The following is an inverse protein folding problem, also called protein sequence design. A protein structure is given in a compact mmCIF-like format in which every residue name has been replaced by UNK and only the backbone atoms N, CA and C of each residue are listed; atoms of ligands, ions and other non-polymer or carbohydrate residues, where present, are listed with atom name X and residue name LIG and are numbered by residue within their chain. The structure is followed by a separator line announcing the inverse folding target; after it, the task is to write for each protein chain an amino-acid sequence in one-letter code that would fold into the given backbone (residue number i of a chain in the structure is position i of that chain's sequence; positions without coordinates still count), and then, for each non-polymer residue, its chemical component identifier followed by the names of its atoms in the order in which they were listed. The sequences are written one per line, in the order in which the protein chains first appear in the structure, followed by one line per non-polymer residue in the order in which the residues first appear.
data_IF_925324053386
#
_entry.id   IF_925324053386
#
_cell.length_a   1.000
_cell.length_b   1.000
_cell.length_c   1.000
_cell.angle_alpha   90.00
_cell.angle_beta   90.00
_cell.angle_gamma   90.00
#
_symmetry.space_group_name_H-M   'P 1'
#
loop_
_entity.id
_entity.type
_entity.pdbx_description
1 polymer ?
#
# COMPACT_ATOMS: atom_id res chain seq x y z
N UNK A 1 7.31 -1.11 5.14
CA UNK A 1 6.14 -0.29 4.54
C UNK A 1 7.28 0.43 3.89
N UNK A 2 7.53 0.70 2.16
CA UNK A 2 8.74 0.80 1.43
C UNK A 2 7.66 2.75 1.39
N UNK A 3 6.73 2.96 1.67
CA UNK A 3 6.40 4.23 1.04
C UNK A 3 7.32 5.39 1.98
N UNK A 4 7.61 4.92 3.40
CA UNK A 4 8.19 6.01 4.26
C UNK A 4 9.77 6.56 3.99
N UNK A 5 10.27 5.07 3.48
CA UNK A 5 12.18 5.76 3.09
C UNK A 5 11.61 6.12 1.96
N UNK A 6 10.98 5.77 1.08
CA UNK A 6 11.25 6.22 -0.40
C UNK A 6 10.39 8.17 -0.30
N UNK A 7 9.81 8.42 0.40
CA UNK A 7 9.26 9.80 0.87
C UNK A 7 10.51 10.40 1.36
N UNK A 8 11.23 9.91 2.51
CA UNK A 8 12.65 10.35 2.68
C UNK A 8 13.61 10.07 1.87
N UNK A 9 13.71 9.67 1.34
CA UNK A 9 14.93 10.15 -0.36
C UNK A 9 14.58 11.11 -0.89
N UNK A 10 13.32 10.80 -1.25
CA UNK A 10 12.79 12.57 -1.76
C UNK A 10 13.20 13.28 -1.04
N UNK A 11 12.44 13.59 0.02
CA UNK A 11 12.86 14.76 0.97
C UNK A 11 14.29 15.26 0.90
N UNK A 12 15.01 14.16 1.07
CA UNK A 12 16.46 14.79 1.53
C UNK A 12 17.25 15.15 0.13
N UNK A 13 16.66 14.67 -0.99
CA UNK A 13 16.79 14.87 -2.47
C UNK A 13 16.57 16.65 -2.69
N UNK A 14 15.51 17.11 -1.65
CA UNK A 14 14.48 18.26 -2.55
C UNK A 14 15.79 19.22 -2.15
N UNK A 15 15.09 20.32 -3.17
CA UNK A 15 16.35 21.55 -2.89
C UNK A 15 17.06 22.21 -1.40
N UNK A 16 18.09 21.84 -0.73
CA UNK A 16 18.73 22.31 0.32
C UNK A 16 18.24 23.81 0.95
N UNK A 17 17.93 24.48 -0.16
CA UNK A 17 17.49 26.57 0.49
C UNK A 17 16.07 26.31 0.75
N UNK A 18 15.55 25.70 0.04
CA UNK A 18 13.66 25.57 0.66
C UNK A 18 13.36 23.88 1.99
N UNK A 19 14.21 23.62 1.63
CA UNK A 19 13.79 22.16 3.06
C UNK A 19 15.52 22.15 3.42
N UNK A 20 15.36 22.52 4.93
CA UNK A 20 16.32 22.37 5.39
C UNK A 20 16.52 21.62 6.41
N UNK A 21 15.83 20.40 7.27
CA UNK A 21 15.24 19.50 8.25
C UNK A 21 14.14 18.33 7.36
N UNK A 22 14.51 17.14 7.98
CA UNK A 22 13.59 16.22 7.53
C UNK A 22 13.84 15.41 9.01
N UNK A 23 12.70 15.02 9.82
CA UNK A 23 12.39 14.22 10.28
C UNK A 23 11.54 13.45 10.26
N UNK A 24 12.19 12.29 10.82
CA UNK A 24 11.63 10.97 10.93
C UNK A 24 11.15 10.31 12.12
N UNK A 25 9.73 10.30 12.31
CA UNK A 25 9.89 9.26 13.42
C UNK A 25 9.11 8.34 13.44
N UNK A 26 9.06 7.32 14.03
CA UNK A 26 8.57 5.85 14.38
C UNK A 26 7.72 6.09 15.67
N UNK A 27 6.46 6.51 15.28
CA UNK A 27 5.34 6.47 16.31
C UNK A 27 5.94 7.64 17.52
N UNK A 28 6.04 7.71 18.78
CA UNK A 28 6.26 8.84 19.50
C UNK A 28 7.71 8.87 20.51
N UNK A 29 7.86 7.82 20.53
CA UNK A 29 9.11 7.14 21.17
C UNK A 29 10.31 7.72 20.46
N UNK A 30 10.66 7.77 19.04
CA UNK A 30 11.81 7.60 18.39
C UNK A 30 12.05 8.37 16.70
N UNK A 31 13.41 9.00 16.91
CA UNK A 31 13.26 10.14 15.62
C UNK A 31 14.41 10.00 15.13
N UNK A 32 14.63 10.15 13.83
CA UNK A 32 15.85 10.26 12.67
C UNK A 32 15.62 11.93 13.01
N UNK A 33 16.34 12.58 12.80
CA UNK A 33 16.96 14.31 12.26
C UNK A 33 17.60 14.57 11.59
N UNK A 34 16.96 14.69 10.30
CA UNK A 34 18.36 14.45 9.35
C UNK A 34 18.27 16.34 8.95
N UNK A 35 19.51 16.61 9.39
CA UNK A 35 19.96 18.25 9.01
C UNK A 35 20.54 18.05 7.51
N UNK A 36 19.71 18.50 6.26
CA UNK A 36 20.57 18.63 5.36
C UNK A 36 21.54 20.15 4.87
N UNK A 37 21.31 20.97 5.76
CA UNK A 37 22.86 21.88 5.77
C UNK A 37 23.91 21.82 6.28
N UNK A 38 23.80 20.92 7.39
CA UNK A 38 25.34 20.36 7.74
C UNK A 38 25.73 18.53 7.20
N UNK A 39 24.15 18.10 7.00
CA UNK A 39 24.46 16.70 6.17
C UNK A 39 24.53 16.10 7.55
N UNK A 40 24.10 15.87 8.99
CA UNK A 40 24.30 15.21 9.80
C UNK A 40 22.82 14.47 10.19
N UNK A 41 23.55 13.39 10.73
CA UNK A 41 21.95 12.66 11.38
C UNK A 41 21.60 12.73 12.97
N UNK A 42 20.95 12.84 13.18
CA UNK A 42 20.99 13.08 15.12
C UNK A 42 19.69 12.32 15.43
N UNK A 43 19.66 11.23 16.39
CA UNK A 43 19.14 10.39 17.07
C UNK A 43 18.13 10.85 18.23
N UNK A 44 16.93 11.02 18.08
CA UNK A 44 16.12 10.96 19.32
C UNK A 44 15.45 10.51 19.88
N UNK A 45 15.41 10.31 21.03
CA UNK A 45 14.32 9.33 22.02
C UNK A 45 13.73 10.21 22.92
N UNK A 46 12.43 9.44 23.15
CA UNK A 46 11.28 10.05 24.33
C UNK A 46 10.29 10.93 23.42
N UNK A 47 9.18 11.56 22.98
CA UNK A 47 8.34 12.58 22.56
C UNK A 47 8.69 14.20 22.91
N UNK A 48 9.08 13.98 24.09
CA UNK A 48 9.02 15.60 24.65
C UNK A 48 10.72 15.97 23.77
N UNK A 49 11.59 15.04 23.76
CA UNK A 49 13.05 15.54 22.94
C UNK A 49 12.77 15.64 21.59
N UNK A 50 11.79 14.85 20.88
CA UNK A 50 11.39 15.16 19.37
C UNK A 50 10.86 16.29 19.55
N UNK A 51 9.77 16.61 20.29
CA UNK A 51 8.98 17.67 20.24
C UNK A 51 9.63 19.15 20.47
N UNK A 52 10.48 18.96 21.41
CA UNK A 52 11.40 20.00 21.52
C UNK A 52 12.54 20.60 20.48
N UNK A 53 12.78 19.44 19.89
CA UNK A 53 13.61 19.86 19.29
C UNK A 53 13.38 20.47 17.79
N UNK A 54 11.89 20.36 17.66
CA UNK A 54 11.37 20.37 16.17
C UNK A 54 11.04 21.77 16.45
N UNK A 55 10.71 22.23 17.52
CA UNK A 55 10.21 23.63 17.77
C UNK A 55 11.40 24.36 18.21
N UNK A 56 12.28 24.01 18.20
CA UNK A 56 13.63 24.84 18.26
C UNK A 56 14.30 25.41 17.02
N UNK A 57 13.74 24.80 16.09
CA UNK A 57 14.64 24.00 14.73
C UNK A 57 13.52 25.46 13.93
N UNK A 58 12.43 24.88 14.18
CA UNK A 58 11.49 26.18 13.58
C UNK A 58 11.45 27.28 14.12
N UNK A 59 11.42 27.45 15.51
CA UNK A 59 11.98 28.77 16.12
C UNK A 59 13.30 29.46 15.53
N UNK A 60 14.05 28.87 15.15
CA UNK A 60 15.23 29.24 14.47
C UNK A 60 15.32 29.73 12.90
N UNK A 61 13.95 29.83 12.38
CA UNK A 61 13.50 29.83 11.21
C UNK A 61 14.02 28.71 10.10
N UNK A 62 14.53 27.80 10.54
CA UNK A 62 14.09 26.62 9.71
C UNK A 62 12.84 26.02 8.97
N UNK A 63 13.11 25.54 7.94
CA UNK A 63 12.15 24.73 7.30
C UNK A 63 12.27 23.34 7.05
N UNK A 64 11.08 22.58 7.31
CA UNK A 64 11.15 21.26 8.04
C UNK A 64 10.32 20.23 7.04
N UNK A 65 10.19 18.65 7.54
CA UNK A 65 9.15 18.51 6.62
C UNK A 65 9.26 16.81 7.97
N UNK A 66 8.06 16.48 8.46
CA UNK A 66 8.32 15.43 9.41
C UNK A 66 7.30 14.21 8.87
N UNK A 67 7.61 13.21 8.93
CA UNK A 67 7.63 12.19 8.38
C UNK A 67 7.02 11.18 9.22
N UNK A 68 5.56 11.07 9.68
CA UNK A 68 5.08 9.80 11.12
C UNK A 68 5.34 9.02 10.72
N UNK A 69 5.41 7.53 10.73
CA UNK A 69 5.90 6.69 10.61
C UNK A 69 4.96 5.69 12.27
N UNK A 70 3.31 5.53 11.72
CA UNK A 70 2.34 5.18 12.83
C UNK A 70 2.44 3.60 12.67
N UNK A 71 3.81 2.99 13.24
CA UNK A 71 3.71 1.55 13.06
C UNK A 71 2.83 0.77 13.86
N UNK A 72 2.11 1.14 15.04
CA UNK A 72 1.41 0.54 15.90
C UNK A 72 -0.34 1.91 16.40
N UNK A 73 -1.04 1.17 16.59
CA UNK A 73 -2.21 2.20 17.09
C UNK A 73 -1.56 3.14 18.00
N UNK A 74 -1.99 4.95 17.92
CA UNK A 74 -1.38 5.38 18.37
C UNK A 74 -2.22 6.85 18.64
N UNK A 75 -3.01 6.97 19.36
CA UNK A 75 -3.66 8.55 19.96
C UNK A 75 -2.98 9.52 19.05
N UNK A 76 -3.51 10.30 18.23
CA UNK A 76 -3.88 11.15 17.50
C UNK A 76 -2.78 11.90 17.67
N UNK A 77 -1.26 12.29 17.17
CA UNK A 77 -0.11 13.02 17.52
C UNK A 77 -0.72 14.82 17.86
N UNK A 78 -0.74 14.97 19.19
CA UNK A 78 -1.34 16.04 19.04
C UNK A 78 -1.03 17.30 18.02
N UNK A 79 -2.07 18.13 18.04
CA UNK A 79 -2.16 19.30 16.55
C UNK A 79 -0.88 20.73 17.02
N UNK A 80 -0.44 20.03 17.50
CA UNK A 80 1.04 20.85 18.05
C UNK A 80 2.28 20.53 18.45
N UNK A 81 2.72 19.70 17.05
CA UNK A 81 4.14 18.99 16.88
C UNK A 81 4.83 20.12 16.28
N UNK A 82 4.42 21.18 15.75
CA UNK A 82 5.33 22.27 15.52
C UNK A 82 4.37 23.23 14.75
N UNK A 83 4.18 24.49 16.00
CA UNK A 83 3.80 25.74 14.96
C UNK A 83 3.58 26.36 13.88
N UNK A 84 4.30 26.11 12.90
CA UNK A 84 4.91 26.65 11.78
C UNK A 84 4.68 26.69 10.65
N UNK A 85 4.12 27.16 10.16
CA UNK A 85 4.20 26.89 8.30
C UNK A 85 4.46 26.65 6.89
N UNK A 86 6.07 26.79 7.24
CA UNK A 86 7.51 26.77 7.21
C UNK A 86 7.03 25.16 6.87
N UNK A 87 6.69 24.12 8.11
CA UNK A 87 6.91 22.95 8.39
C UNK A 87 6.08 22.27 7.48
N UNK A 88 6.23 20.78 6.60
CA UNK A 88 4.85 19.98 6.70
C UNK A 88 4.96 18.33 7.09
N UNK A 89 3.52 18.03 7.22
CA UNK A 89 3.66 16.74 7.90
C UNK A 89 3.36 15.87 6.91
N UNK A 90 4.03 14.28 6.63
CA UNK A 90 2.99 12.95 6.25
C UNK A 90 3.15 12.71 7.15
N UNK A 91 2.34 11.93 7.29
CA UNK A 91 1.56 10.50 8.10
C UNK A 91 1.25 9.37 7.74
N UNK A 92 2.03 8.31 7.50
CA UNK A 92 2.08 6.89 7.21
C UNK A 92 1.36 6.03 8.24
N UNK A 93 0.74 5.07 8.04
CA UNK A 93 -0.09 4.44 8.99
C UNK A 93 -0.55 3.28 8.44
N UNK A 94 -0.68 2.46 9.42
CA UNK A 94 -1.48 0.84 9.01
C UNK A 94 -2.72 1.00 8.08
N UNK A 95 -3.36 0.14 7.46
CA UNK A 95 -4.84 0.19 7.33
C UNK A 95 -5.58 0.00 8.50
N UNK A 96 -6.24 0.87 8.97
CA UNK A 96 -6.20 0.61 10.40
C UNK A 96 -8.13 1.63 10.46
N UNK A 97 -9.10 1.31 11.10
CA UNK A 97 -10.19 2.13 11.03
C UNK A 97 -10.41 3.20 11.70
N UNK A 98 -9.81 3.07 13.16
CA UNK A 98 -9.76 3.91 14.19
C UNK A 98 -9.03 5.16 13.89
N UNK A 99 -8.08 4.61 13.43
CA UNK A 99 -6.94 5.38 12.85
C UNK A 99 -7.20 6.49 11.68
N UNK A 100 -7.61 5.60 10.84
CA UNK A 100 -8.36 6.66 9.47
C UNK A 100 -9.80 7.56 9.66
N UNK A 101 -10.43 7.26 10.84
CA UNK A 101 -11.79 8.05 11.38
C UNK A 101 -11.09 9.22 12.05
N UNK A 102 -10.09 9.20 13.16
CA UNK A 102 -9.45 10.10 13.56
C UNK A 102 -8.49 10.88 12.91
N UNK A 103 -8.04 11.10 11.78
CA UNK A 103 -7.39 11.82 11.06
C UNK A 103 -8.59 12.19 9.94
N UNK A 104 -9.64 11.77 9.38
CA UNK A 104 -10.55 12.64 8.87
C UNK A 104 -11.21 13.78 9.95
N UNK A 105 -11.23 13.63 10.91
CA UNK A 105 -11.45 15.16 11.90
C UNK A 105 -10.67 16.18 11.44
N UNK A 106 -9.53 15.72 11.18
CA UNK A 106 -8.46 16.76 11.82
C UNK A 106 -8.61 17.97 10.28
N UNK A 107 -9.07 19.37 10.22
CA UNK A 107 -9.01 19.70 9.52
C UNK A 107 -7.65 20.05 8.71
N UNK A 108 -8.46 20.27 7.41
CA UNK A 108 -6.87 20.51 6.47
C UNK A 108 -6.32 19.19 5.94
N UNK A 109 -6.72 18.35 6.36
CA UNK A 109 -5.45 16.44 5.62
C UNK A 109 -6.25 16.34 4.79
N UNK A 110 -5.10 16.55 3.77
CA UNK A 110 -5.61 15.93 2.49
C UNK A 110 -5.16 14.13 2.56
N UNK A 111 -6.22 13.36 1.84
CA UNK A 111 -6.10 11.87 1.65
C UNK A 111 -5.26 11.95 0.79
N UNK A 112 -4.27 11.53 0.34
CA UNK A 112 -3.61 10.38 -0.47
C UNK A 112 -3.85 9.07 -0.38
N UNK A 113 -4.24 8.28 -1.60
CA UNK A 113 -4.07 6.95 -1.25
C UNK A 113 -2.79 6.33 -2.34
N UNK A 114 -1.97 5.31 -2.23
CA UNK A 114 -1.45 5.21 -2.85
C UNK A 114 -1.62 3.72 -3.24
N UNK A 115 -1.24 3.06 -4.74
CA UNK A 115 -1.47 1.46 -4.96
C UNK A 115 -0.32 0.63 -4.29
N UNK A 116 -0.79 -0.36 -3.99
CA UNK A 116 -0.21 -1.52 -3.59
C UNK A 116 0.69 -1.98 -4.39
N UNK A 117 2.38 -2.25 -3.95
CA UNK A 117 3.27 -2.75 -4.62
C UNK A 117 2.86 -3.70 -6.07
N UNK A 118 3.40 -3.52 -6.93
CA UNK A 118 3.41 -4.07 -7.89
C UNK A 118 4.47 -5.15 -7.78
N UNK A 119 4.77 -6.38 -9.24
CA UNK A 119 5.29 -7.39 -9.13
C UNK A 119 6.65 -6.68 -9.57
N UNK A 120 7.10 -6.01 -10.24
CA UNK A 120 8.51 -5.38 -10.28
C UNK A 120 9.02 -4.58 -9.09
N UNK A 121 7.69 -3.65 -8.00
CA UNK A 121 8.09 -3.46 -6.74
C UNK A 121 8.88 -4.83 -5.78
N UNK A 122 8.14 -6.03 -5.91
CA UNK A 122 8.27 -7.00 -4.98
C UNK A 122 9.76 -7.46 -5.46
N UNK A 123 9.92 -7.75 -6.83
CA UNK A 123 11.10 -8.12 -7.03
C UNK A 123 12.38 -7.68 -6.83
N UNK A 124 12.10 -6.25 -6.85
CA UNK A 124 12.92 -4.90 -6.17
C UNK A 124 13.27 -5.46 -5.14
N UNK A 125 12.46 -5.30 -3.88
CA UNK A 125 12.65 -5.90 -2.67
C UNK A 125 13.45 -7.33 -2.36
N UNK A 126 13.20 -8.10 -3.16
CA UNK A 126 13.59 -9.25 -3.07
C UNK A 126 15.10 -9.28 -3.36
N UNK A 127 15.17 -8.29 -5.08
CA UNK A 127 16.78 -8.25 -5.73
C UNK A 127 17.70 -7.72 -3.74
N UNK A 128 16.88 -6.36 -3.18
CA UNK A 128 17.36 -5.76 -2.14
C UNK A 128 17.94 -6.65 -0.86
N UNK A 129 16.93 -7.34 -0.60
CA UNK A 129 17.18 -8.55 0.74
C UNK A 129 17.99 -9.85 0.31
N UNK A 130 18.15 -10.18 -0.44
CA UNK A 130 19.21 -11.07 -1.02
C UNK A 130 20.67 -10.40 -1.83
N UNK A 131 20.63 -9.12 -1.97
CA UNK A 131 21.88 -8.35 -2.50
C UNK A 131 23.06 -8.99 -2.43
N UNK A 132 23.44 -9.76 -0.41
CA UNK A 132 24.78 -10.59 -0.53
C UNK A 132 24.55 -12.06 -0.92
N UNK A 133 23.62 -12.43 -1.35
CA UNK A 133 23.82 -13.68 -1.43
C UNK A 133 24.30 -14.51 -2.67
N UNK A 134 24.11 -16.11 -2.90
CA UNK A 134 24.72 -16.27 -4.12
C UNK A 134 23.34 -15.46 -5.19
N UNK A 135 24.20 -15.90 -6.39
CA UNK A 135 22.25 -15.95 -7.71
C UNK A 135 22.13 -16.98 -7.73
N UNK A 136 22.13 -18.31 -7.36
CA UNK A 136 21.01 -19.35 -7.37
C UNK A 136 20.01 -18.81 -6.07
N UNK A 137 20.53 -18.56 -5.19
CA UNK A 137 19.78 -17.69 -3.44
C UNK A 137 19.22 -16.67 -4.30
N UNK A 138 19.39 -15.56 -4.89
CA UNK A 138 18.85 -14.63 -4.81
C UNK A 138 17.27 -15.42 -5.94
N UNK A 139 17.58 -15.84 -6.56
CA UNK A 139 16.34 -16.80 -7.58
C UNK A 139 15.64 -17.48 -7.25
N UNK A 140 16.15 -18.66 -6.63
CA UNK A 140 15.42 -19.59 -5.26
C UNK A 140 14.40 -18.51 -4.39
N UNK A 141 15.01 -17.23 -4.24
CA UNK A 141 14.23 -16.81 -2.96
C UNK A 141 13.32 -15.81 -4.30
N UNK A 142 13.62 -15.30 -4.93
CA UNK A 142 12.23 -14.73 -5.74
C UNK A 142 11.19 -15.38 -6.62
N UNK A 143 11.47 -16.71 -6.91
CA UNK A 143 10.54 -18.16 -7.16
C UNK A 143 9.95 -18.24 -6.16
N UNK A 144 10.22 -18.13 -4.62
CA UNK A 144 9.49 -17.90 -3.65
C UNK A 144 8.62 -17.32 -3.37
N UNK A 145 8.98 -15.77 -3.34
CA UNK A 145 7.91 -14.86 -3.18
C UNK A 145 6.96 -14.29 -4.29
N UNK A 146 7.30 -14.64 -5.79
CA UNK A 146 6.50 -15.21 -6.90
C UNK A 146 5.37 -16.09 -6.55
N UNK A 147 5.68 -17.28 -6.04
CA UNK A 147 4.70 -18.02 -5.63
C UNK A 147 3.72 -17.52 -5.03
N UNK A 148 4.23 -16.99 -3.60
CA UNK A 148 3.44 -16.18 -2.61
C UNK A 148 2.53 -15.08 -3.22
N UNK A 149 2.97 -14.32 -4.21
CA UNK A 149 2.35 -13.35 -4.67
C UNK A 149 0.84 -13.55 -5.21
N UNK A 150 1.14 -15.14 -6.05
CA UNK A 150 0.35 -15.93 -6.96
C UNK A 150 -0.48 -16.24 -5.74
N UNK A 151 -1.06 -16.68 -5.17
CA UNK A 151 -1.60 -16.68 -4.21
C UNK A 151 -2.03 -15.58 -3.08
N UNK A 152 -1.66 -14.76 -2.88
CA UNK A 152 -1.94 -14.07 -2.03
C UNK A 152 -1.53 -12.48 -2.30
N UNK A 153 -1.52 -12.06 -3.51
CA UNK A 153 -0.95 -10.61 -3.95
C UNK A 153 0.27 -10.18 -3.41
N UNK A 154 0.89 -9.30 -4.15
CA UNK A 154 1.80 -7.99 -4.25
C UNK A 154 1.90 -8.18 -2.17
N UNK A 155 1.15 -8.38 -1.55
CA UNK A 155 1.25 -7.34 -0.23
C UNK A 155 2.73 -7.81 0.49
N UNK A 156 3.21 -7.10 0.74
CA UNK A 156 4.54 -7.65 1.45
C UNK A 156 4.77 -8.09 2.95
N UNK A 157 3.39 -7.87 3.30
CA UNK A 157 3.47 -8.62 5.29
C UNK A 157 2.88 -9.82 4.83
N UNK A 158 2.26 -10.46 3.92
CA UNK A 158 1.97 -11.88 3.89
C UNK A 158 3.32 -12.24 2.77
N UNK A 159 4.06 -11.79 2.03
CA UNK A 159 4.41 -12.39 0.99
C UNK A 159 5.75 -12.69 1.66
N UNK A 160 6.55 -11.96 2.72
CA UNK A 160 7.60 -12.02 3.27
C UNK A 160 7.80 -12.32 4.17
N UNK A 161 6.81 -12.88 5.26
CA UNK A 161 6.71 -13.71 5.97
C UNK A 161 5.76 -15.36 5.82
N UNK A 162 6.31 -16.25 6.25
CA UNK A 162 5.79 -17.60 6.25
C UNK A 162 4.48 -17.99 6.99
N UNK A 163 4.68 -17.28 7.94
CA UNK A 163 3.56 -18.04 8.88
C UNK A 163 2.24 -16.93 8.43
N UNK A 164 2.66 -15.71 8.25
CA UNK A 164 1.57 -14.28 8.01
C UNK A 164 1.02 -14.91 6.52
N UNK A 165 1.95 -15.44 5.42
CA UNK A 165 1.54 -16.23 4.15
C UNK A 165 0.32 -17.22 4.84
N UNK A 166 1.17 -18.66 5.09
CA UNK A 166 -0.02 -19.19 5.54
C UNK A 166 -1.21 -19.02 6.08
N UNK A 167 -0.93 -18.27 7.50
CA UNK A 167 -2.51 -17.64 7.89
C UNK A 167 -3.50 -17.13 6.24
N UNK A 168 -3.09 -16.21 5.33
CA UNK A 168 -3.44 -15.33 4.89
C UNK A 168 -4.36 -16.26 3.62
N UNK A 169 -3.12 -17.55 3.22
CA UNK A 169 -3.93 -18.30 2.52
C UNK A 169 -5.25 -19.18 3.08
N UNK A 170 -5.33 -19.89 4.26
CA UNK A 170 -6.10 -20.37 4.88
C UNK A 170 -7.35 -19.17 5.00
N UNK A 171 -7.33 -18.42 5.48
CA UNK A 171 -8.09 -17.16 5.72
C UNK A 171 -8.98 -16.74 4.16
N UNK A 172 -8.41 -16.65 3.03
CA UNK A 172 -8.47 -16.79 1.67
C UNK A 172 -9.43 -18.15 1.40
N UNK A 173 -9.23 -19.12 1.73
CA UNK A 173 -9.85 -19.90 1.58
C UNK A 173 -11.32 -19.86 2.38
N UNK A 174 -11.28 -19.67 3.45
CA UNK A 174 -12.56 -19.50 4.62
C UNK A 174 -13.55 -19.04 3.91
N UNK A 175 -12.92 -17.84 3.76
CA UNK A 175 -13.76 -16.51 3.09
C UNK A 175 -14.77 -17.27 1.99
N UNK A 176 -13.72 -17.66 0.82
CA UNK A 176 -14.63 -18.29 -0.60
C UNK A 176 -15.58 -19.28 -0.09
N UNK A 177 -15.17 -20.53 0.75
CA UNK A 177 -16.10 -21.40 1.27
C UNK A 177 -17.36 -20.95 1.98
N UNK A 178 -17.26 -19.44 2.77
CA UNK A 178 -18.24 -19.34 3.52
C UNK A 178 -19.28 -18.58 2.30
N UNK A 179 -19.23 -18.17 1.13
CA UNK A 179 -19.79 -17.32 0.19
C UNK A 179 -20.72 -18.23 -0.52
N UNK A 180 -22.10 -18.12 -0.24
CA UNK A 180 -23.41 -18.65 -0.94
C UNK A 180 -24.27 -17.53 -1.46
N UNK A 181 -25.66 -18.40 -1.59
CA UNK A 181 -26.51 -17.60 -2.43
C UNK A 181 -26.66 -15.84 -1.53
N UNK A 182 -26.79 -15.80 -0.56
CA UNK A 182 -27.60 -15.00 0.85
C UNK A 182 -26.63 -13.57 0.89
N UNK A 183 -25.12 -14.23 0.50
CA UNK A 183 -24.26 -13.73 0.81
C UNK A 183 -23.80 -12.94 -0.66
N UNK A 184 -23.76 -13.99 -1.52
CA UNK A 184 -22.75 -13.50 -2.72
C UNK A 184 -23.25 -11.97 -4.06
N UNK A 185 -24.37 -11.60 -3.32
CA UNK A 185 -24.37 -10.08 -3.87
C UNK A 185 -23.04 -8.85 -3.39
N UNK A 186 -22.54 -8.91 -2.35
CA UNK A 186 -21.86 -8.56 -1.60
C UNK A 186 -20.55 -8.23 -2.88
N UNK A 187 -20.21 -9.48 -2.80
CA UNK A 187 -18.73 -9.81 -3.90
C UNK A 187 -19.09 -9.36 -5.43
N UNK A 188 -20.43 -8.78 -5.71
CA UNK A 188 -20.75 -8.38 -7.13
C UNK A 188 -19.81 -6.70 -7.77
N UNK A 189 -19.56 -6.26 -6.56
CA UNK A 189 -18.95 -5.08 -6.72
C UNK A 189 -17.49 -4.84 -6.98
N UNK A 190 -16.53 -6.26 -7.50
CA UNK A 190 -16.01 -6.14 -7.97
C UNK A 190 -15.14 -5.29 -9.61
N UNK A 191 -14.49 -4.78 -9.93
CA UNK A 191 -14.38 -4.01 -11.46
C UNK A 191 -15.35 -2.24 -11.38
N UNK A 192 -16.25 -2.32 -10.14
CA UNK A 192 -16.78 -0.84 -9.64
C UNK A 192 -15.92 0.12 -9.24
N UNK A 193 -16.47 1.17 -9.36
CA UNK A 193 -15.89 2.30 -8.21
C UNK A 193 -17.11 2.66 -7.18
N UNK A 194 -17.49 2.02 -6.64
CA UNK A 194 -18.45 2.35 -5.81
C UNK A 194 -17.74 1.52 -4.47
N UNK A 195 -17.83 2.49 -3.30
CA UNK A 195 -17.60 1.95 -1.75
C UNK A 195 -17.85 0.12 -1.97
N UNK A 196 -16.73 -0.35 -1.44
CA UNK A 196 -17.50 -1.97 -1.09
C UNK A 196 -17.48 -2.15 0.38
N UNK A 197 -18.83 -2.69 1.07
CA UNK A 197 -19.34 -2.99 2.83
C UNK A 197 -17.80 -3.18 3.01
N UNK A 198 -17.57 -2.18 4.40
CA UNK A 198 -16.73 -2.34 5.12
C UNK A 198 -16.83 -3.78 5.63
N UNK A 199 -16.75 -5.31 5.37
CA UNK A 199 -16.92 -6.41 6.07
C UNK A 199 -15.51 -6.99 6.20
N UNK A 200 -15.59 -7.74 6.89
CA UNK A 200 -13.72 -8.35 7.22
C UNK A 200 -13.36 -9.47 6.00
N UNK A 201 -14.35 -9.48 5.54
CA UNK A 201 -13.73 -10.54 3.95
C UNK A 201 -13.20 -9.64 2.85
N UNK A 202 -13.68 -8.39 2.75
CA UNK A 202 -13.46 -7.25 1.67
C UNK A 202 -11.91 -6.94 1.76
N UNK A 203 -11.27 -6.53 2.32
CA UNK A 203 -9.73 -6.24 2.18
C UNK A 203 -8.46 -7.78 2.06
N UNK A 204 -9.24 -8.92 2.14
CA UNK A 204 -8.70 -10.09 1.61
C UNK A 204 -8.64 -10.29 0.54
N UNK A 205 -9.67 -9.79 -0.39
CA UNK A 205 -10.01 -10.80 -1.37
C UNK A 205 -9.74 -9.25 -2.66
N UNK A 206 -9.44 -8.24 -2.41
CA UNK A 206 -9.89 -7.28 -3.26
C UNK A 206 -8.39 -6.14 -2.89
N UNK A 207 -8.45 -5.30 -3.78
CA UNK A 207 -7.61 -3.89 -3.44
C UNK A 207 -8.07 -2.96 -4.34
N UNK A 208 -8.44 -1.68 -3.53
CA UNK A 208 -8.46 -0.30 -4.24
C UNK A 208 -7.17 -0.32 -5.26
N UNK A 209 -7.66 0.05 -6.13
CA UNK A 209 -6.63 0.64 -7.59
C UNK A 209 -6.66 2.18 -7.78
N UNK A 210 -5.67 3.17 -7.31
CA UNK A 210 -6.29 4.24 -7.60
C UNK A 210 -5.78 4.84 -9.67
N UNK A 211 -6.12 5.36 -10.00
CA UNK A 211 -6.43 5.70 -11.48
C UNK A 211 -6.02 7.14 -11.81
N UNK A 212 -5.22 7.55 -12.73
CA UNK A 212 -5.54 8.82 -13.16
C UNK A 212 -5.76 8.77 -14.63
N UNK A 213 -6.92 9.16 -14.40
CA UNK A 213 -7.85 9.07 -16.27
C UNK A 213 -6.91 10.49 -16.77
N UNK A 214 -7.31 10.72 -18.19
CA UNK A 214 -6.64 11.34 -19.22
C UNK A 214 -6.53 13.27 -19.07
N UNK A 215 -7.96 12.81 -18.36
CA UNK A 215 -8.29 14.25 -17.80
C UNK A 215 -7.54 14.86 -16.09
N UNK A 216 -6.75 14.03 -15.58
CA UNK A 216 -6.47 14.55 -14.17
C UNK A 216 -7.31 14.33 -12.93
N UNK A 217 -8.28 13.60 -13.50
CA UNK A 217 -9.77 13.29 -12.50
C UNK A 217 -8.87 11.61 -11.61
N UNK A 218 -9.04 11.97 -10.73
CA UNK A 218 -8.70 10.95 -9.88
C UNK A 218 -9.83 9.85 -9.74
N UNK A 219 -9.85 8.25 -10.25
CA UNK A 219 -10.49 7.58 -9.81
C UNK A 219 -10.22 6.28 -8.83
N UNK A 220 -10.77 5.44 -8.63
CA UNK A 220 -10.97 4.33 -7.05
C UNK A 220 -11.46 3.59 -8.13
N UNK A 221 -10.68 2.16 -8.25
CA UNK A 221 -11.73 0.88 -8.65
C UNK A 221 -11.27 -0.70 -7.52
N UNK A 222 -12.00 -0.57 -7.71
CA UNK A 222 -11.86 -2.10 -6.67
C UNK A 222 -12.10 -3.32 -7.86
N UNK A 223 -10.51 -3.60 -7.13
CA UNK A 223 -10.08 -5.15 -8.00
C UNK A 223 -9.56 -6.56 -7.23
N UNK A 224 -9.72 -7.21 -7.73
CA UNK A 224 -8.94 -8.56 -7.05
C UNK A 224 -7.52 -8.26 -6.22
N UNK A 225 -7.35 -8.54 -5.45
CA UNK A 225 -5.48 -9.07 -5.08
C UNK A 225 -5.19 -8.92 -5.76
N UNK A 226 -5.02 -10.08 -6.37
CA UNK A 226 -4.40 -10.90 -7.64
C UNK A 226 -5.51 -11.38 -8.46
N UNK A 227 -4.82 -12.21 -9.77
CA UNK A 227 -5.07 -12.71 -10.90
C UNK A 227 -6.03 -14.28 -10.11
N UNK A 228 -5.17 -15.27 -9.30
CA UNK A 228 -5.79 -16.39 -8.54
C UNK A 228 -6.40 -16.34 -7.65
N UNK A 229 -6.75 -15.09 -6.80
CA UNK A 229 -8.19 -14.87 -5.97
C UNK A 229 -9.46 -14.60 -7.20
N UNK A 230 -8.83 -13.83 -7.80
CA UNK A 230 -10.18 -13.47 -8.95
C UNK A 230 -10.64 -14.66 -9.92
N UNK A 231 -9.96 -15.64 -9.88
CA UNK A 231 -10.29 -16.81 -10.48
C UNK A 231 -10.96 -17.57 -9.77
N UNK A 232 -10.74 -17.87 -8.61
CA UNK A 232 -11.48 -18.58 -7.40
C UNK A 232 -12.49 -18.34 -6.94
N UNK A 233 -12.89 -16.84 -6.77
CA UNK A 233 -13.71 -15.56 -6.67
C UNK A 233 -14.78 -15.75 -7.47
N UNK A 234 -14.34 -15.94 -8.91
CA UNK A 234 -15.38 -15.47 -10.08
C UNK A 234 -15.75 -17.31 -10.08
N UNK A 235 -15.46 -18.66 -9.67
CA UNK A 235 -15.85 -19.55 -9.67
C UNK A 235 -16.69 -20.04 -8.46
N UNK A 236 -16.46 -19.61 -7.85
CA UNK A 236 -17.38 -19.42 -5.96
C UNK A 236 -18.28 -19.15 -6.70
N UNK A 237 -18.61 -17.92 -6.98
CA UNK A 237 -20.29 -16.98 -7.81
C UNK A 237 -20.82 -17.74 -8.81
N UNK A 238 -19.93 -18.01 -9.74
CA UNK A 238 -20.75 -19.41 -10.09
C UNK A 238 -21.32 -20.56 -10.03
N UNK A 239 -21.02 -20.92 -9.07
CA UNK A 239 -21.36 -22.03 -7.72
C UNK A 239 -22.75 -21.48 -7.31
N UNK A 240 -22.90 -20.00 -6.82
CA UNK A 240 -23.97 -20.07 -5.78
C UNK A 240 -24.76 -18.77 -6.47
N UNK A 241 -24.56 -18.48 -6.99
CA UNK A 241 -25.60 -17.29 -8.25
C UNK A 241 -26.62 -18.01 -8.88
N UNK A 242 -27.90 -17.51 -9.42
CA UNK A 242 -28.57 -17.74 -10.53
C UNK A 242 -28.39 -16.96 -11.64
N UNK A 243 -28.52 -17.96 -12.91
CA UNK A 243 -27.63 -17.72 -14.21
C UNK A 243 -27.99 -16.06 -14.79
N UNK A 244 -28.56 -15.06 -14.27
CA UNK A 244 -28.40 -13.70 -14.58
C UNK A 244 -27.48 -12.91 -13.71
N UNK A 245 -27.09 -13.65 -12.91
CA UNK A 245 -25.90 -12.24 -12.54
C UNK A 245 -24.66 -12.51 -12.89
N UNK A 246 -24.67 -14.07 -13.41
CA UNK A 246 -23.49 -14.51 -14.08
C UNK A 246 -22.76 -13.25 -14.99
N UNK A 247 -23.51 -13.77 -16.20
CA UNK A 247 -23.90 -12.46 -17.40
C UNK A 247 -23.01 -10.84 -17.18
N UNK A 248 -23.61 -10.60 -16.33
CA UNK A 248 -23.72 -9.46 -15.64
C UNK A 248 -22.21 -8.91 -15.34
N UNK A 249 -21.47 -9.74 -14.21
CA UNK A 249 -20.59 -10.32 -13.72
C UNK A 249 -19.21 -10.14 -14.35
N UNK A 250 -19.26 -10.84 -15.38
CA UNK A 250 -18.42 -11.50 -16.68
C UNK A 250 -18.46 -10.23 -17.65
N UNK A 251 -19.41 -9.49 -17.70
CA UNK A 251 -19.28 -8.22 -18.68
C UNK A 251 -18.42 -7.05 -18.33
N UNK A 252 -18.96 -6.46 -17.08
CA UNK A 252 -18.53 -5.74 -16.12
C UNK A 252 -16.76 -6.36 -16.27
N UNK A 253 -16.50 -7.06 -16.16
CA UNK A 253 -15.04 -7.68 -15.78
C UNK A 253 -14.19 -7.30 -17.23
N UNK A 254 -14.99 -7.87 -18.19
CA UNK A 254 -14.71 -7.80 -19.59
C UNK A 254 -14.62 -6.40 -19.86
N UNK A 255 -15.44 -5.09 -19.21
CA UNK A 255 -15.00 -3.96 -19.67
C UNK A 255 -13.94 -3.26 -18.76
N UNK A 256 -13.41 -3.88 -17.66
CA UNK A 256 -12.25 -3.09 -16.61
C UNK A 256 -10.89 -3.71 -16.80
N UNK A 257 -11.16 -4.82 -17.20
CA UNK A 257 -9.68 -5.52 -17.01
C UNK A 257 -9.31 -6.05 -18.42
N UNK A 258 -10.18 -6.37 -19.54
CA UNK A 258 -9.97 -6.46 -20.70
C UNK A 258 -8.36 -5.63 -21.13
N UNK A 259 -7.99 -4.07 -20.56
CA UNK A 259 -6.55 -3.76 -21.08
C UNK A 259 -5.58 -4.09 -20.31
N UNK A 260 -6.15 -4.40 -19.33
CA UNK A 260 -4.94 -5.38 -18.18
C UNK A 260 -4.53 -6.81 -18.72
N UNK A 261 -5.74 -7.63 -19.14
CA UNK A 261 -5.32 -9.02 -19.15
C UNK A 261 -5.18 -8.70 -21.01
N UNK A 262 -5.55 -7.67 -21.65
CA UNK A 262 -4.61 -7.91 -23.47
C UNK A 262 -3.07 -7.33 -23.11
N UNK A 263 -2.76 -6.41 -22.06
CA UNK A 263 -1.46 -5.95 -21.82
C UNK A 263 -0.65 -7.01 -21.09
N UNK A 264 -1.38 -8.28 -20.19
CA UNK A 264 -0.46 -8.74 -19.74
C UNK A 264 -0.56 -10.36 -20.74
N UNK A 265 -1.15 -10.82 -21.54
CA UNK A 265 -1.17 -11.41 -22.91
C UNK A 265 -0.55 -11.00 -23.45
N UNK A 266 -0.77 -9.82 -24.03
CA UNK A 266 0.09 -9.39 -25.02
C UNK A 266 2.12 -9.41 -24.40
N UNK A 267 1.91 -9.03 -23.75
CA UNK A 267 3.25 -9.10 -23.07
C UNK A 267 3.75 -10.55 -22.78
N UNK A 268 3.17 -11.74 -22.04
CA UNK A 268 3.19 -12.75 -22.02
C UNK A 268 3.89 -13.35 -23.56
N UNK A 269 2.72 -13.18 -24.51
CA UNK A 269 2.82 -13.47 -26.41
C UNK A 269 4.05 -12.63 -26.94
N UNK A 270 4.82 -11.55 -25.92
CA UNK A 270 6.12 -11.38 -26.87
C UNK A 270 7.15 -11.73 -26.08
N UNK A 271 7.16 -12.40 -24.47
CA UNK A 271 7.88 -12.38 -23.82
C UNK A 271 8.52 -13.76 -24.21
N UNK A 272 7.67 -14.89 -24.64
CA UNK A 272 7.37 -16.52 -25.06
C UNK A 272 8.02 -16.20 -25.89
N UNK A 273 9.38 -16.56 -26.53
CA UNK A 273 9.96 -17.09 -27.95
C UNK A 273 9.49 -17.79 -28.83
N UNK A 274 8.91 -17.31 -29.70
CA UNK A 274 8.11 -18.15 -30.21
C UNK A 274 7.57 -17.44 -31.60
N UNK A 275 7.16 -15.66 -31.14
CA UNK A 275 7.12 -15.29 -32.90
C UNK A 275 8.01 -14.53 -33.48
N UNK A 276 9.20 -15.68 -34.23
CA UNK A 276 10.27 -14.99 -35.19
C UNK A 276 9.48 -15.82 -36.59
#
# INVERSE_FOLDING_TARGET
MVAGSYLLYQLLRYDGTKLHVVVYCFGRGFAYLFDKRTRTVTIYEGGCNIGRAMINLAGSGMKGYIIIDMARQLQEPSNNVVSSDEWGIIMLSSPNEDNLKAWREQAGAIKIIMNCPDENDVKAMCAWETRNTTEEEQVEYWRRMHMHMHDVGPIPRCIFNDNNYKDRVEEIKDILEGIDASNAVHYGMIGGMGMWPSNDASHKLVKVLRLITQGDVEAFVNLPVCFSIESKLIGRLLEVDEENGIIYRLLKYRRVLLPELLERCTLHAFLSRGFV
#
